data_IF_644700207683
#
_entry.id   IF_644700207683
#
_cell.length_a   1.000
_cell.length_b   1.000
_cell.length_c   1.000
_cell.angle_alpha   90.00
_cell.angle_beta   90.00
_cell.angle_gamma   90.00
#
_symmetry.space_group_name_H-M   'P 1'
#
loop_
_entity.id
_entity.type
_entity.pdbx_description
1 polymer ?
#
# COMPACT_ATOMS: atom_id res chain seq x y z
N UNK A 1 15.09 20.14 9.26
CA UNK A 1 14.81 18.00 9.48
C UNK A 1 15.85 17.32 8.29
N UNK A 2 16.14 16.62 8.78
CA UNK A 2 16.66 15.67 8.06
C UNK A 2 16.31 15.13 7.19
N UNK A 3 16.91 15.00 5.92
CA UNK A 3 16.29 14.38 4.74
C UNK A 3 15.59 13.35 4.78
N UNK A 4 16.00 12.35 5.14
CA UNK A 4 15.76 10.74 5.61
C UNK A 4 14.71 11.11 6.12
N UNK A 5 14.44 12.10 7.46
CA UNK A 5 12.98 12.35 7.71
C UNK A 5 11.56 12.65 6.76
N UNK A 6 12.36 13.86 5.72
CA UNK A 6 10.98 13.96 4.74
C UNK A 6 10.69 12.58 4.14
N UNK A 7 11.57 12.00 3.56
CA UNK A 7 11.07 10.71 2.46
C UNK A 7 11.06 10.11 3.19
N UNK A 8 11.13 9.83 4.61
CA UNK A 8 10.38 8.29 5.33
C UNK A 8 8.69 9.13 5.71
N UNK A 9 8.20 10.71 5.79
CA UNK A 9 7.34 11.15 5.68
C UNK A 9 6.35 11.07 4.94
N UNK A 10 6.91 11.32 3.73
CA UNK A 10 6.60 11.09 2.18
C UNK A 10 6.06 9.71 1.72
N UNK A 11 7.25 8.87 2.33
CA UNK A 11 6.53 7.42 2.29
C UNK A 11 5.90 6.53 2.71
N UNK A 12 5.21 7.15 3.97
CA UNK A 12 4.25 6.68 4.95
C UNK A 12 3.02 7.19 4.62
N UNK A 13 2.94 8.82 4.15
CA UNK A 13 1.87 9.33 3.78
C UNK A 13 1.07 8.89 2.11
N UNK A 14 1.86 8.40 1.41
CA UNK A 14 1.76 7.67 -0.64
C UNK A 14 1.22 6.48 0.22
N UNK A 15 2.03 5.88 0.87
CA UNK A 15 1.39 4.38 1.61
C UNK A 15 0.04 4.48 2.07
N UNK A 16 -0.32 5.82 3.44
CA UNK A 16 -1.19 5.85 3.70
C UNK A 16 -2.35 5.53 2.23
N UNK A 17 -2.13 6.77 1.54
CA UNK A 17 -3.25 7.39 0.38
C UNK A 17 -3.35 5.54 -0.26
N UNK A 18 -2.42 4.80 -0.85
CA UNK A 18 -2.24 4.20 -1.51
C UNK A 18 -3.78 2.84 -0.64
N UNK A 19 -3.05 2.68 0.51
CA UNK A 19 -3.70 1.58 1.66
C UNK A 19 -5.30 1.79 1.52
N UNK A 20 -5.43 3.28 1.82
CA UNK A 20 -7.02 3.57 1.51
C UNK A 20 -7.97 3.85 0.55
N UNK A 21 -7.36 4.03 -0.63
CA UNK A 21 -8.04 3.80 -1.79
C UNK A 21 -8.15 2.65 -2.42
N UNK A 22 -7.17 1.38 -1.81
CA UNK A 22 -7.39 0.27 -2.17
C UNK A 22 -8.58 -0.27 -1.10
N UNK A 23 -8.96 -0.01 0.16
CA UNK A 23 -10.23 0.37 0.47
C UNK A 23 -11.32 0.27 0.12
N UNK A 24 -11.50 1.79 0.00
CA UNK A 24 -12.44 2.81 -0.47
C UNK A 24 -13.14 1.39 -1.54
N UNK A 25 -11.87 1.06 -2.31
CA UNK A 25 -12.51 0.27 -3.76
C UNK A 25 -12.68 -1.18 -3.70
N UNK A 26 -12.41 -1.40 -2.75
CA UNK A 26 -13.11 -2.78 -1.75
C UNK A 26 -14.19 -2.74 -1.18
N UNK A 27 -14.78 -1.47 -0.71
CA UNK A 27 -16.03 -1.47 -0.17
C UNK A 27 -17.05 -0.77 -1.31
N UNK A 28 -16.70 -0.53 -2.54
CA UNK A 28 -17.73 0.23 -3.55
C UNK A 28 -18.71 -0.47 -4.13
N UNK A 29 -19.70 -0.76 -3.55
CA UNK A 29 -20.79 -1.83 -3.86
C UNK A 29 -21.75 -0.87 -4.67
N UNK A 30 -21.52 -1.72 -6.39
CA UNK A 30 -22.23 -1.33 -7.14
C UNK A 30 -24.07 -1.78 -7.22
N UNK A 31 -24.52 -0.83 -7.32
CA UNK A 31 -26.09 -0.94 -6.74
C UNK A 31 -26.97 -1.97 -7.12
N UNK A 32 -26.77 -3.04 -8.26
CA UNK A 32 -26.92 -3.94 -9.07
C UNK A 32 -25.87 -5.00 -8.94
N UNK A 33 -24.98 -5.63 -8.16
CA UNK A 33 -24.06 -6.37 -8.53
C UNK A 33 -24.98 -7.72 -7.47
N UNK A 34 -24.71 -8.79 -8.12
CA UNK A 34 -25.15 -10.32 -7.46
C UNK A 34 -24.07 -10.51 -6.63
N UNK A 35 -24.69 -10.71 -5.54
CA UNK A 35 -23.40 -11.42 -4.40
C UNK A 35 -23.02 -12.92 -5.12
N UNK A 36 -21.95 -13.40 -5.05
CA UNK A 36 -21.27 -14.31 -5.85
C UNK A 36 -20.29 -14.11 -4.79
N UNK A 37 -19.50 -15.54 -4.27
CA UNK A 37 -18.50 -16.34 -3.26
C UNK A 37 -17.31 -15.63 -4.39
N UNK A 38 -17.17 -15.35 -5.62
CA UNK A 38 -15.89 -14.99 -6.42
C UNK A 38 -15.69 -12.93 -6.48
N UNK A 39 -16.87 -12.70 -6.08
CA UNK A 39 -16.96 -11.09 -5.62
C UNK A 39 -16.41 -10.69 -4.49
N UNK A 40 -17.08 -11.73 -3.38
CA UNK A 40 -16.37 -11.50 -1.61
C UNK A 40 -15.31 -11.95 -1.89
N UNK A 41 -14.62 -12.95 -2.28
CA UNK A 41 -13.20 -13.66 -2.64
C UNK A 41 -12.30 -12.39 -2.62
N UNK A 42 -12.69 -11.54 -3.85
CA UNK A 42 -11.84 -10.63 -4.47
C UNK A 42 -11.99 -9.57 -3.73
N UNK A 43 -12.87 -9.19 -3.10
CA UNK A 43 -12.33 -8.20 -2.20
C UNK A 43 -12.56 -8.01 -0.68
N UNK A 44 -11.78 -9.34 -0.22
CA UNK A 44 -11.50 -9.88 0.78
C UNK A 44 -9.57 -9.40 0.70
N UNK A 45 -9.09 -10.08 -0.33
CA UNK A 45 -8.44 -9.98 -0.73
C UNK A 45 -7.86 -8.37 -1.00
N UNK A 46 -8.74 -7.48 -1.65
CA UNK A 46 -8.31 -5.82 -1.97
C UNK A 46 -8.07 -5.69 -0.36
N UNK A 47 -8.77 -5.86 0.84
CA UNK A 47 -9.14 -5.61 1.68
C UNK A 47 -7.69 -5.94 2.94
N UNK A 48 -7.27 -7.12 2.60
CA UNK A 48 -6.21 -7.71 3.30
C UNK A 48 -4.95 -6.69 2.62
N UNK A 49 -4.85 -6.50 1.31
CA UNK A 49 -3.98 -5.88 0.26
C UNK A 49 -3.93 -4.25 1.20
N UNK A 50 -4.57 -3.88 0.95
CA UNK A 50 -5.20 -2.65 1.45
C UNK A 50 -4.61 -2.52 3.32
N UNK A 51 -5.20 -3.44 4.02
CA UNK A 51 -4.68 -3.51 5.52
C UNK A 51 -2.72 -3.46 5.60
N UNK A 52 -2.47 -4.59 4.67
CA UNK A 52 -0.75 -4.67 4.41
C UNK A 52 -0.17 -3.53 4.14
N UNK A 53 -0.56 -2.87 3.32
CA UNK A 53 -0.51 -1.67 3.36
C UNK A 53 -0.09 -0.59 3.67
N UNK A 54 -1.40 -0.76 4.67
CA UNK A 54 -1.27 0.43 5.86
C UNK A 54 -0.21 -0.32 7.30
N UNK A 55 0.11 -1.27 7.15
CA UNK A 55 1.15 -1.65 8.53
C UNK A 55 2.19 -1.27 8.48
N UNK A 56 2.32 -1.76 6.83
CA UNK A 56 3.79 -1.18 6.16
C UNK A 56 3.94 0.06 6.64
N UNK A 57 3.40 0.85 5.90
CA UNK A 57 3.46 2.48 6.12
C UNK A 57 3.84 2.74 7.53
N UNK A 58 2.70 2.46 8.00
CA UNK A 58 3.56 2.50 9.73
C UNK A 58 4.80 2.32 10.14
N UNK A 59 5.13 1.04 9.79
CA UNK A 59 6.08 0.19 10.08
C UNK A 59 7.52 1.57 9.44
N UNK A 60 6.88 1.94 8.41
CA UNK A 60 8.43 3.29 7.22
C UNK A 60 7.78 4.59 8.76
N UNK A 61 7.14 5.14 9.08
CA UNK A 61 7.24 6.34 9.63
C UNK A 61 7.54 5.99 11.20
N UNK A 62 7.97 4.46 11.88
CA UNK A 62 8.22 4.50 12.90
C UNK A 62 10.03 3.79 13.11
N UNK A 63 10.42 3.95 11.70
CA UNK A 63 11.44 3.99 11.52
C UNK A 63 12.44 2.70 12.05
N UNK A 64 11.47 1.62 12.48
CA UNK A 64 11.66 0.69 13.38
C UNK A 64 12.51 -0.50 12.45
N UNK A 65 12.36 -0.56 11.21
CA UNK A 65 12.80 -1.87 10.46
C UNK A 65 12.84 -1.25 9.16
N UNK A 66 13.70 -1.74 8.43
CA UNK A 66 13.47 -1.81 6.51
C UNK A 66 12.42 -2.21 5.98
N UNK A 67 11.26 -3.11 6.72
CA UNK A 67 10.70 -3.91 6.39
C UNK A 67 9.31 -3.04 6.12
N UNK A 68 9.00 -2.08 6.45
CA UNK A 68 7.73 -1.26 5.55
C UNK A 68 7.97 -0.76 4.14
N UNK A 69 9.24 -0.49 3.86
CA UNK A 69 9.44 0.09 2.93
C UNK A 69 9.91 -0.96 1.69
N UNK A 70 9.87 -2.36 2.24
CA UNK A 70 10.11 -3.75 1.36
C UNK A 70 8.94 -3.91 1.05
N UNK A 71 7.72 -3.88 2.29
CA UNK A 71 6.77 -4.84 2.39
C UNK A 71 5.95 -3.94 1.01
N UNK A 72 5.66 -2.50 1.03
CA UNK A 72 4.66 -1.62 0.45
C UNK A 72 5.78 -1.96 -0.85
N UNK A 73 6.66 -1.95 -1.78
CA UNK A 73 7.22 -2.31 -2.85
C UNK A 73 6.89 -3.21 -3.10
N UNK A 74 6.94 -4.74 -2.51
CA UNK A 74 6.88 -5.70 -2.44
C UNK A 74 4.92 -6.25 -3.19
N UNK A 75 4.29 -5.61 -2.20
CA UNK A 75 2.98 -5.38 -2.23
C UNK A 75 2.60 -4.94 -3.46
N UNK A 76 2.98 -3.90 -3.30
CA UNK A 76 2.65 -2.88 -4.66
C UNK A 76 2.57 -3.31 -5.93
N UNK A 77 3.58 -3.86 -6.56
CA UNK A 77 4.50 -4.66 -7.33
C UNK A 77 3.23 -6.12 -7.31
N UNK A 78 2.51 -6.46 -6.66
CA UNK A 78 2.14 -7.62 -6.52
C UNK A 78 0.64 -7.16 -7.12
N UNK A 79 0.38 -6.32 -6.46
CA UNK A 79 -1.05 -5.06 -6.36
C UNK A 79 -1.02 -4.66 -8.11
N UNK A 80 -0.37 -4.50 -8.88
CA UNK A 80 -0.63 -4.85 -10.47
C UNK A 80 -0.98 -5.47 -11.30
N UNK A 81 -1.00 -6.59 -10.65
CA UNK A 81 -1.66 -7.98 -11.19
C UNK A 81 -2.80 -8.33 -10.40
N UNK A 82 -3.45 -7.61 -9.38
CA UNK A 82 -4.44 -8.51 -8.70
C UNK A 82 -5.65 -7.41 -9.11
N UNK A 83 -7.16 -8.06 -9.60
CA UNK A 83 -7.84 -7.80 -9.74
C UNK A 83 -8.87 -6.78 -8.87
N UNK A 84 -9.17 -5.19 -9.68
CA UNK A 84 -9.84 -4.47 -8.46
C UNK A 84 -9.06 -3.84 -7.82
N UNK A 85 -7.27 -3.50 -7.47
CA UNK A 85 -6.58 -2.79 -7.30
C UNK A 85 -6.18 -2.19 -8.48
N UNK A 86 -6.19 -0.34 -8.12
CA UNK A 86 -5.96 0.20 -9.76
C UNK A 86 -4.57 0.34 -9.92
N UNK A 87 -3.79 1.04 -10.91
CA UNK A 87 -2.91 0.97 -11.00
C UNK A 87 -2.36 2.15 -10.46
N UNK A 88 -3.00 3.33 -10.20
CA UNK A 88 -2.85 4.38 -9.46
C UNK A 88 -2.52 3.94 -8.16
N UNK A 89 -3.20 2.98 -7.59
CA UNK A 89 -2.91 2.33 -5.98
C UNK A 89 -1.51 1.68 -5.61
N UNK A 90 -1.15 0.99 -6.42
CA UNK A 90 -0.08 0.15 -6.58
C UNK A 90 0.60 1.09 -6.85
N UNK A 91 0.74 2.23 -8.05
CA UNK A 91 1.91 2.90 -8.01
C UNK A 91 2.16 3.49 -7.42
N UNK A 92 1.55 4.37 -6.08
CA UNK A 92 1.43 5.03 -4.61
C UNK A 92 2.22 4.32 -3.76
N UNK A 93 1.81 3.14 -3.28
CA UNK A 93 2.68 1.26 -2.62
C UNK A 93 3.84 1.37 -2.98
N UNK A 94 4.04 1.51 -4.38
CA UNK A 94 5.31 0.65 -5.29
C UNK A 94 6.62 2.30 -4.39
N UNK A 95 6.07 3.65 -4.59
CA UNK A 95 6.75 4.72 -4.34
C UNK A 95 7.06 4.87 -3.05
N UNK A 96 5.66 4.42 -2.21
CA UNK A 96 5.82 5.08 -0.83
C UNK A 96 6.82 3.31 -0.33
N UNK A 97 7.27 2.50 -1.21
CA UNK A 97 7.87 1.32 -0.66
C UNK A 97 9.13 1.77 -0.86
N UNK A 98 9.73 2.60 -2.01
CA UNK A 98 11.04 3.25 -2.66
C UNK A 98 11.82 4.42 -1.20
N UNK A 99 10.59 5.49 -1.27
CA UNK A 99 10.93 6.28 0.05
C UNK A 99 11.15 5.67 0.98
N UNK A 100 9.85 4.94 1.68
CA UNK A 100 10.80 4.44 2.71
C UNK A 100 12.20 3.53 2.90
N UNK A 101 12.67 3.01 2.08
CA UNK A 101 13.90 2.00 1.64
C UNK A 101 14.97 2.97 1.76
N UNK A 102 15.07 4.11 1.07
CA UNK A 102 16.11 5.25 0.72
C UNK A 102 16.66 5.74 2.29
N UNK A 103 14.47 6.06 3.04
CA UNK A 103 14.96 6.69 3.97
C UNK A 103 15.49 5.64 5.46
N UNK A 104 15.51 4.55 5.24
CA UNK A 104 16.22 3.37 6.04
C UNK A 104 17.26 3.47 5.85
N UNK A 105 18.20 4.13 4.57
CA UNK A 105 19.56 4.22 4.44
C UNK A 105 20.00 2.51 3.84
N UNK A 106 18.85 2.14 3.79
CA UNK A 106 19.51 0.36 2.74
C UNK A 106 19.83 1.15 1.51
N UNK A 107 19.84 2.12 0.62
CA UNK A 107 20.93 1.76 -0.18
C UNK A 107 21.92 3.16 0.47
N UNK A 108 23.53 2.55 0.38
CA UNK A 108 24.00 3.26 0.84
C UNK A 108 25.30 4.14 -0.29
#
# INVERSE_FOLDING_TARGET
>A
MDEKRVLALLGFLLGLVAGVLILVGAFELGRNQSITVELIAGRIVQVVFGVVILFASLLIYRRTTNAGGFVNLIVGIIGLFVPGIGTTEAALAIISGILGLIASGTFK
#
